data_IF_844703507225
#
_entry.id   IF_844703507225
#
_cell.length_a   1.000
_cell.length_b   1.000
_cell.length_c   1.000
_cell.angle_alpha   90.00
_cell.angle_beta   90.00
_cell.angle_gamma   90.00
#
_symmetry.space_group_name_H-M   'P 1'
#
loop_
_entity.id
_entity.type
_entity.pdbx_description
1 polymer ?
#
# COMPACT_ATOMS: atom_id res chain seq x y z
N UNK A 1 -10.28 -16.18 5.70
CA UNK A 1 -9.48 -17.02 5.01
C UNK A 1 -8.41 -15.84 4.71
N UNK A 2 -7.23 -16.28 4.37
CA UNK A 2 -6.50 -15.09 3.81
C UNK A 2 -6.78 -14.85 2.12
N UNK A 3 -6.24 -13.40 2.10
CA UNK A 3 -6.55 -12.95 0.70
C UNK A 3 -5.21 -14.12 -0.19
N UNK A 4 -5.71 -13.95 -1.67
CA UNK A 4 -4.43 -14.13 -2.45
C UNK A 4 -3.36 -12.74 -2.34
N UNK A 5 -2.37 -13.18 -2.05
CA UNK A 5 -0.94 -12.40 -2.75
C UNK A 5 -1.39 -11.61 -3.78
N UNK A 6 -0.54 -9.81 -3.96
CA UNK A 6 -0.57 -9.54 -5.20
C UNK A 6 0.11 -10.12 -6.13
N UNK A 7 1.26 -10.62 -5.52
CA UNK A 7 2.24 -11.77 -6.69
C UNK A 7 1.30 -13.29 -7.21
N UNK A 8 0.18 -13.61 -6.63
CA UNK A 8 -0.43 -14.61 -7.14
C UNK A 8 -1.12 -13.74 -8.02
N UNK A 9 -2.52 -13.07 -7.73
CA UNK A 9 -3.30 -11.85 -8.15
C UNK A 9 -2.34 -12.05 -9.95
N UNK A 10 -1.56 -11.19 -9.75
CA UNK A 10 -0.47 -10.88 -11.32
C UNK A 10 0.29 -12.17 -11.86
N UNK A 11 0.28 -13.18 -10.75
CA UNK A 11 0.64 -13.96 -12.19
C UNK A 11 -0.67 -14.81 -12.29
N UNK A 12 -1.60 -14.59 -11.74
CA UNK A 12 -3.21 -15.67 -12.56
C UNK A 12 -3.17 -14.66 -13.82
N UNK A 13 -2.56 -13.28 -14.27
CA UNK A 13 -3.50 -12.28 -15.29
C UNK A 13 -3.94 -11.51 -14.46
N UNK A 14 -4.72 -11.33 -13.38
CA UNK A 14 -5.30 -10.07 -13.42
C UNK A 14 -4.88 -8.93 -13.37
N UNK A 15 -5.46 -7.72 -13.57
CA UNK A 15 -5.31 -6.33 -13.36
C UNK A 15 -5.55 -5.53 -12.18
N UNK A 16 -4.44 -5.17 -11.51
CA UNK A 16 -4.76 -4.69 -10.08
C UNK A 16 -4.76 -2.75 -10.47
N UNK A 17 -5.08 -2.74 -10.16
CA UNK A 17 -4.82 -1.03 -9.61
C UNK A 17 -3.88 -0.13 -8.28
N UNK A 18 -2.35 0.07 -8.39
CA UNK A 18 -1.64 0.66 -7.51
C UNK A 18 -2.01 1.97 -7.24
N UNK A 19 -2.00 2.50 -6.40
CA UNK A 19 -1.48 3.50 -5.70
C UNK A 19 0.15 3.86 -5.47
N UNK A 20 0.65 5.22 -5.70
CA UNK A 20 1.68 6.05 -5.20
C UNK A 20 1.50 6.74 -3.83
N UNK A 21 2.55 6.26 -2.76
CA UNK A 21 2.58 7.43 -1.65
C UNK A 21 3.82 8.01 -1.99
N UNK A 22 3.85 9.06 -1.52
CA UNK A 22 5.20 9.95 -0.97
C UNK A 22 4.93 10.77 -0.23
N UNK A 23 3.50 10.76 0.54
CA UNK A 23 2.95 11.54 1.85
C UNK A 23 3.51 11.52 2.55
N UNK A 24 3.97 9.76 2.97
CA UNK A 24 4.19 9.71 4.47
C UNK A 24 3.93 10.40 5.97
N UNK A 25 2.15 10.21 5.50
CA UNK A 25 1.07 10.42 6.34
C UNK A 25 0.77 9.47 6.58
N UNK A 26 0.86 8.47 8.04
CA UNK A 26 -0.57 7.10 8.13
C UNK A 26 -1.88 7.21 7.87
N UNK A 27 -2.26 8.71 8.52
CA UNK A 27 -3.97 9.38 8.04
C UNK A 27 -4.06 9.07 6.43
N UNK A 28 -2.96 9.93 5.30
CA UNK A 28 -3.10 9.80 4.04
C UNK A 28 -2.99 7.99 3.51
N UNK A 29 -2.39 7.09 4.50
CA UNK A 29 -2.00 6.10 3.74
C UNK A 29 -3.03 5.17 4.21
N UNK A 30 -4.04 5.32 5.31
CA UNK A 30 -5.04 4.30 5.74
C UNK A 30 -6.66 4.91 4.70
N UNK A 31 -6.74 6.61 4.42
CA UNK A 31 -7.19 6.88 3.60
C UNK A 31 -7.23 6.36 2.26
N UNK A 32 -5.99 6.50 1.48
CA UNK A 32 -5.69 5.29 0.29
C UNK A 32 -6.37 3.74 0.41
N UNK A 33 -6.02 3.04 1.51
CA UNK A 33 -6.49 1.49 1.88
C UNK A 33 -7.81 1.52 1.63
N UNK A 34 -8.45 2.59 1.64
CA UNK A 34 -10.05 2.59 2.07
C UNK A 34 -10.58 2.89 0.51
N UNK A 35 -9.80 3.55 -0.75
CA UNK A 35 -10.03 4.24 -1.32
C UNK A 35 -10.04 2.78 -2.74
N UNK A 36 -9.69 2.07 -2.56
CA UNK A 36 -10.43 0.56 -3.37
C UNK A 36 -9.25 0.11 -4.05
N UNK A 37 -8.06 0.56 -3.77
CA UNK A 37 -6.91 0.23 -4.27
C UNK A 37 -6.36 -1.42 -4.09
N UNK A 38 -5.72 -2.18 -5.51
CA UNK A 38 -5.42 -3.35 -4.85
C UNK A 38 -3.88 -3.57 -4.37
N UNK A 39 -3.01 -2.29 -4.71
CA UNK A 39 -1.74 -2.24 -3.89
C UNK A 39 -1.53 -0.82 -3.55
N UNK A 40 -0.40 -0.69 -2.57
CA UNK A 40 0.29 0.76 -2.80
C UNK A 40 1.71 0.30 -2.68
N UNK A 41 2.47 1.82 -3.27
CA UNK A 41 3.72 1.55 -3.45
C UNK A 41 3.93 3.09 -2.09
N UNK A 42 5.11 2.65 -1.29
CA UNK A 42 5.61 3.58 -0.48
C UNK A 42 6.85 3.75 -0.79
N UNK A 43 7.05 5.32 -1.76
CA UNK A 43 8.29 5.37 -2.44
C UNK A 43 9.58 6.42 -1.37
N UNK A 44 10.03 5.29 -0.76
CA UNK A 44 11.69 5.73 0.20
C UNK A 44 11.89 6.11 -0.66
N UNK A 45 12.81 6.51 -2.27
CA UNK A 45 13.24 6.73 -3.10
C UNK A 45 13.53 8.26 -3.46
N UNK A 46 12.40 8.73 -3.31
CA UNK A 46 11.91 10.23 -4.09
C UNK A 46 11.15 11.02 -2.86
N UNK A 47 10.58 9.96 -2.31
CA UNK A 47 9.78 10.38 -1.02
C UNK A 47 10.59 11.50 -0.04
N UNK A 48 9.82 12.12 1.17
CA UNK A 48 11.09 12.78 2.07
C UNK A 48 10.79 11.38 3.20
N UNK A 49 10.36 10.48 3.42
CA UNK A 49 10.23 10.23 4.38
C UNK A 49 11.31 8.51 4.97
N UNK A 50 11.30 8.47 5.79
CA UNK A 50 12.27 7.57 7.20
C UNK A 50 11.90 6.16 6.75
N UNK A 51 12.75 4.74 7.08
CA UNK A 51 12.71 4.08 7.58
C UNK A 51 11.47 3.39 8.35
N UNK A 52 11.31 4.56 9.37
CA UNK A 52 10.43 4.30 10.54
C UNK A 52 9.46 4.61 10.16
N UNK A 53 8.73 5.65 9.43
CA UNK A 53 8.03 6.50 8.79
C UNK A 53 7.20 4.98 8.18
N UNK A 54 7.80 4.45 7.06
CA UNK A 54 7.47 3.51 6.00
C UNK A 54 6.85 2.41 6.78
N UNK A 55 7.27 2.12 8.10
CA UNK A 55 6.62 1.13 9.00
C UNK A 55 5.47 1.53 9.90
N UNK A 56 5.33 2.65 10.00
CA UNK A 56 4.14 3.26 10.62
C UNK A 56 2.99 3.51 9.54
N UNK A 57 3.33 3.93 8.08
CA UNK A 57 2.48 3.29 7.06
C UNK A 57 2.40 1.90 6.59
N UNK A 58 2.95 0.94 6.53
CA UNK A 58 2.52 -0.19 6.66
C UNK A 58 1.59 -1.14 7.25
N UNK A 59 1.63 -0.52 8.92
CA UNK A 59 1.01 -0.71 9.78
C UNK A 59 -1.01 -0.39 9.18
N UNK A 60 -0.85 1.22 8.99
CA UNK A 60 -1.78 1.83 8.42
C UNK A 60 -2.67 0.94 7.60
N UNK A 61 -1.47 0.79 6.90
CA UNK A 61 -2.25 0.02 5.20
C UNK A 61 -2.64 -1.31 5.76
N UNK A 62 -2.44 -2.15 6.27
CA UNK A 62 -2.69 -3.55 6.89
C UNK A 62 -4.39 -3.69 7.28
N UNK A 63 -4.63 -2.57 7.84
CA UNK A 63 -5.62 -2.33 8.29
C UNK A 63 -7.10 -2.81 7.42
N UNK A 64 -6.36 -2.37 6.08
CA UNK A 64 -7.30 -2.63 5.29
C UNK A 64 -7.07 -3.74 3.75
N UNK A 65 -8.07 -3.85 3.10
CA UNK A 65 -7.69 -4.53 1.93
C UNK A 65 -7.16 -4.41 0.94
N UNK A 66 -5.93 -3.55 1.11
CA UNK A 66 -4.59 -2.99 0.19
C UNK A 66 -3.44 -3.85 -0.16
#
# INVERSE_FOLDING_TARGET
MKSQSVKQQLRSGARLNGCWIEAFSPITAEVMAMSGYDTAMIDLEHGPGSFTEAVVMMQALSAHQC
#
